data_IF_195045749900
#
_entry.id   IF_195045749900
#
_cell.length_a   1.000
_cell.length_b   1.000
_cell.length_c   1.000
_cell.angle_alpha   90.00
_cell.angle_beta   90.00
_cell.angle_gamma   90.00
#
_symmetry.space_group_name_H-M   'P 1'
#
loop_
_entity.id
_entity.type
_entity.pdbx_description
1 polymer ?
#
# COMPACT_ATOMS: atom_id res chain seq x y z
N UNK A 1 -13.54 1.92 -12.12
CA UNK A 1 -12.76 3.37 -11.49
C UNK A 1 -13.32 3.86 -10.71
N UNK A 2 -13.50 4.42 -9.48
CA UNK A 2 -14.26 5.23 -8.85
C UNK A 2 -13.18 6.14 -7.92
N UNK A 3 -13.04 7.65 -7.92
CA UNK A 3 -11.88 8.43 -7.49
C UNK A 3 -12.92 9.41 -6.71
N UNK A 4 -12.19 10.03 -5.58
CA UNK A 4 -12.54 11.00 -4.78
C UNK A 4 -10.81 12.14 -4.43
N UNK A 5 -10.72 13.09 -4.17
CA UNK A 5 -10.09 13.90 -4.26
C UNK A 5 -10.71 15.25 -3.03
N UNK A 6 -10.14 16.07 -2.52
CA UNK A 6 -10.08 17.11 -2.33
C UNK A 6 -10.58 18.10 -3.03
N UNK A 7 -9.44 18.44 -4.35
CA UNK A 7 -9.15 19.19 -5.59
C UNK A 7 -10.63 18.42 -6.68
N UNK A 8 -11.77 19.09 -6.16
CA UNK A 8 -12.70 19.02 -7.55
C UNK A 8 -12.32 19.00 -8.97
N UNK A 9 -11.09 19.68 -9.43
CA UNK A 9 -10.73 20.04 -10.84
C UNK A 9 -9.67 18.64 -11.28
N UNK A 10 -9.16 18.12 -10.39
CA UNK A 10 -8.39 17.28 -10.46
C UNK A 10 -9.43 15.91 -10.49
N UNK A 11 -10.64 15.52 -10.00
CA UNK A 11 -11.52 14.63 -9.84
C UNK A 11 -12.19 14.93 -11.11
N UNK A 12 -12.70 16.14 -12.10
CA UNK A 12 -13.24 16.17 -13.46
C UNK A 12 -12.11 16.08 -14.16
N UNK A 13 -10.97 16.04 -14.24
CA UNK A 13 -9.86 15.35 -15.38
C UNK A 13 -9.70 14.02 -14.97
N UNK A 14 -8.92 13.64 -14.24
CA UNK A 14 -9.47 12.02 -13.58
C UNK A 14 -10.93 11.26 -14.34
N UNK A 15 -12.42 12.11 -14.00
CA UNK A 15 -13.15 11.38 -14.20
C UNK A 15 -13.47 11.28 -16.08
N UNK A 16 -13.54 12.46 -16.56
CA UNK A 16 -12.84 12.76 -18.16
C UNK A 16 -12.04 11.77 -18.79
N UNK A 17 -10.80 11.70 -18.31
CA UNK A 17 -9.74 10.69 -19.11
C UNK A 17 -9.91 9.40 -18.62
N UNK A 18 -10.15 8.92 -17.84
CA UNK A 18 -10.34 7.74 -17.56
C UNK A 18 -11.66 7.00 -17.27
N UNK A 19 -13.29 7.65 -17.61
CA UNK A 19 -14.00 7.54 -17.47
C UNK A 19 -14.53 6.78 -15.88
N UNK A 20 -13.83 7.35 -14.91
CA UNK A 20 -13.78 7.02 -13.37
C UNK A 20 -14.96 7.67 -12.67
N UNK A 21 -15.45 7.03 -12.16
CA UNK A 21 -17.07 7.17 -11.24
C UNK A 21 -16.39 8.25 -10.07
N UNK A 22 -16.80 9.34 -10.14
CA UNK A 22 -16.51 10.61 -9.06
C UNK A 22 -17.53 10.27 -7.60
N UNK A 23 -16.51 10.05 -6.23
CA UNK A 23 -17.02 9.89 -4.85
C UNK A 23 -17.09 10.78 -4.50
N UNK A 24 -17.47 11.04 -3.10
CA UNK A 24 -16.76 12.11 -1.72
C UNK A 24 -15.93 11.64 -1.32
N UNK A 25 -14.77 12.16 -1.03
CA UNK A 25 -13.83 11.81 -0.62
C UNK A 25 -13.82 11.09 1.37
N UNK A 26 -15.29 11.74 1.66
CA UNK A 26 -15.44 10.96 3.12
C UNK A 26 -16.46 10.20 3.06
N UNK A 27 -16.36 9.14 1.96
CA UNK A 27 -17.17 7.99 1.24
C UNK A 27 -16.47 6.90 0.92
N UNK A 28 -15.41 7.18 0.28
CA UNK A 28 -14.58 6.71 -1.23
C UNK A 28 -14.28 5.05 -0.16
N UNK A 29 -13.89 4.91 1.29
CA UNK A 29 -13.68 3.77 1.48
C UNK A 29 -15.03 2.97 1.82
N UNK A 30 -15.94 3.00 1.14
CA UNK A 30 -17.24 2.21 2.01
C UNK A 30 -18.14 2.34 0.61
N UNK A 31 -17.06 2.50 -0.91
CA UNK A 31 -18.28 1.90 -1.92
C UNK A 31 -17.51 0.14 -2.11
N UNK A 32 -18.91 0.00 -2.98
CA UNK A 32 -18.15 -1.56 -3.11
C UNK A 32 -16.73 -1.51 -4.96
N UNK A 33 -15.71 -2.19 -4.64
CA UNK A 33 -14.81 -1.88 -5.25
C UNK A 33 -14.18 -3.49 -4.58
N UNK A 34 -13.53 -3.74 -6.16
CA UNK A 34 -12.74 -5.00 -5.29
C UNK A 34 -11.23 -4.62 -4.77
N UNK A 35 -10.66 -3.61 -4.80
CA UNK A 35 -9.12 -2.99 -4.09
C UNK A 35 -10.06 -1.32 -3.57
N UNK A 36 -8.93 -1.08 -2.26
CA UNK A 36 -9.09 0.24 -2.20
C UNK A 36 -7.79 0.97 -2.22
N UNK A 37 -7.35 1.72 -3.18
CA UNK A 37 -6.37 2.36 -2.98
C UNK A 37 -5.68 3.64 -2.64
N UNK A 38 -5.67 3.68 -0.77
CA UNK A 38 -5.27 4.80 -0.43
C UNK A 38 -3.77 5.59 -0.91
N UNK A 39 -3.87 6.67 -1.25
CA UNK A 39 -3.31 7.47 -2.01
C UNK A 39 -2.85 8.90 -1.61
N UNK A 40 -3.73 9.68 -0.70
CA UNK A 40 -3.81 11.00 -0.66
C UNK A 40 -3.03 11.08 0.84
N UNK A 41 -3.45 10.94 2.35
CA UNK A 41 -2.59 11.02 3.45
C UNK A 41 -2.96 9.57 4.28
N UNK A 42 -2.44 9.51 5.66
CA UNK A 42 -2.23 8.34 6.39
C UNK A 42 -3.08 8.48 7.15
N UNK A 43 -3.37 7.01 8.35
CA UNK A 43 -4.31 6.78 8.79
C UNK A 43 -5.58 6.83 9.07
N UNK A 44 -6.07 6.02 7.77
CA UNK A 44 -7.22 6.34 6.91
C UNK A 44 -8.08 4.96 7.23
N UNK A 45 -7.27 3.93 7.74
CA UNK A 45 -7.28 2.73 8.39
C UNK A 45 -7.27 2.85 9.65
N UNK A 46 -8.39 2.68 9.99
CA UNK A 46 -8.86 2.26 11.84
C UNK A 46 -10.25 1.82 12.22
N UNK A 47 -9.85 1.78 13.56
CA UNK A 47 -11.54 1.14 13.86
C UNK A 47 -12.59 2.09 13.22
N UNK A 48 -13.25 3.32 12.91
CA UNK A 48 -14.15 3.73 12.60
C UNK A 48 -14.21 3.35 11.07
N UNK A 49 -13.48 3.26 10.20
CA UNK A 49 -13.14 3.38 8.77
C UNK A 49 -13.19 1.69 8.71
N UNK A 50 -12.42 0.51 8.95
CA UNK A 50 -12.37 -0.47 8.54
C UNK A 50 -13.82 -1.09 8.73
N UNK A 51 -14.65 -0.82 9.65
CA UNK A 51 -16.17 -1.32 9.24
C UNK A 51 -16.99 -1.51 8.26
N UNK A 52 -16.31 -0.44 7.43
CA UNK A 52 -17.63 0.28 6.41
C UNK A 52 -16.46 -0.16 5.21
N UNK A 53 -15.30 -0.41 4.91
CA UNK A 53 -14.55 -1.23 3.79
C UNK A 53 -15.15 -2.04 3.40
N UNK A 54 -15.42 -2.18 1.84
CA UNK A 54 -16.26 -3.14 1.47
C UNK A 54 -15.16 -3.57 -0.06
N UNK A 55 -14.17 -3.17 -0.04
CA UNK A 55 -12.91 -3.51 -0.45
C UNK A 55 -12.64 -5.31 0.09
N UNK A 56 -12.00 -5.95 -0.53
CA UNK A 56 -11.40 -7.22 -0.49
C UNK A 56 -9.72 -7.21 -0.29
N UNK A 57 -9.41 -6.16 -1.15
CA UNK A 57 -7.54 -5.67 -1.20
C UNK A 57 -7.61 -4.34 -0.52
N UNK A 58 -6.51 -4.10 0.03
CA UNK A 58 -5.71 -2.43 0.28
C UNK A 58 -4.48 -2.68 -0.30
N UNK A 59 -4.23 -1.78 -0.90
CA UNK A 59 -3.01 -1.39 -1.81
C UNK A 59 -2.84 -0.16 -2.12
N UNK A 60 -2.23 0.93 -1.59
CA UNK A 60 -2.45 1.93 -1.79
C UNK A 60 -0.88 2.78 -1.76
N UNK A 61 -0.72 4.03 -2.38
CA UNK A 61 0.73 4.97 -2.43
C UNK A 61 0.97 5.26 -1.11
N UNK A 62 -0.17 5.85 -0.07
CA UNK A 62 -0.08 6.67 1.14
C UNK A 62 1.08 6.10 2.43
N UNK A 63 1.87 6.72 2.79
CA UNK A 63 2.67 6.28 4.10
C UNK A 63 1.51 6.91 5.43
N UNK A 64 1.95 5.63 6.16
CA UNK A 64 1.09 5.58 7.46
C UNK A 64 -0.12 5.23 7.29
N UNK A 65 -0.41 4.18 6.41
CA UNK A 65 -2.05 4.38 6.07
C UNK A 65 -2.57 3.67 7.48
N UNK A 66 -2.19 2.63 8.01
CA UNK A 66 -2.75 2.47 9.55
C UNK A 66 -2.47 3.44 10.54
N UNK A 67 -3.73 3.66 10.93
CA UNK A 67 -3.67 4.60 12.53
C UNK A 67 -3.07 3.88 13.27
N UNK A 68 -3.32 2.98 13.43
CA UNK A 68 -2.46 2.35 14.70
C UNK A 68 -1.93 0.42 14.36
N UNK A 69 -0.71 -0.36 14.49
CA UNK A 69 -0.24 -1.28 14.42
C UNK A 69 -1.61 -2.14 14.27
N UNK A 70 -2.44 -2.66 15.50
CA UNK A 70 -3.41 -3.11 15.87
C UNK A 70 -4.70 -3.33 14.23
N UNK A 71 -4.55 -2.10 13.72
CA UNK A 71 -5.45 -1.75 12.40
C UNK A 71 -5.20 -3.18 11.11
N UNK A 72 -4.03 -3.95 11.60
CA UNK A 72 -3.53 -4.80 10.49
C UNK A 72 -4.40 -5.96 10.37
N UNK A 73 -4.48 -6.28 12.24
CA UNK A 73 -5.04 -7.27 12.28
C UNK A 73 -6.49 -7.30 12.46
N UNK A 74 -7.23 -5.92 12.69
CA UNK A 74 -8.29 -5.16 12.30
C UNK A 74 -9.08 -6.01 11.03
N UNK A 75 -8.25 -5.66 9.46
CA UNK A 75 -8.46 -6.26 8.48
C UNK A 75 -8.60 -7.53 8.18
N UNK A 76 -7.07 -8.09 8.46
CA UNK A 76 -7.25 -9.55 8.49
C UNK A 76 -8.59 -10.33 8.98
N UNK A 77 -8.99 -9.97 10.57
CA UNK A 77 -10.09 -10.43 10.83
C UNK A 77 -11.81 -10.00 10.73
N UNK A 78 -11.60 -9.16 9.41
CA UNK A 78 -12.34 -8.72 8.68
C UNK A 78 -12.12 -9.63 6.90
N UNK A 79 -11.12 -10.39 7.12
CA UNK A 79 -11.07 -11.05 5.57
C UNK A 79 -10.76 -9.77 4.76
N UNK A 80 -9.87 -8.97 5.09
CA UNK A 80 -9.22 -7.70 3.56
C UNK A 80 -7.85 -7.74 3.74
N UNK A 81 -7.54 -7.97 2.31
CA UNK A 81 -5.89 -8.45 2.40
C UNK A 81 -5.04 -6.90 2.50
N UNK A 82 -4.71 -6.77 3.28
CA UNK A 82 -3.55 -5.74 3.75
C UNK A 82 -2.04 -5.56 2.70
N UNK A 83 -1.81 -4.55 1.83
CA UNK A 83 -0.63 -4.98 1.44
C UNK A 83 0.11 -4.04 2.60
N UNK A 84 1.21 -4.25 3.00
CA UNK A 84 2.07 -3.05 3.54
C UNK A 84 2.40 -2.17 2.92
N UNK A 85 2.28 -0.97 3.10
CA UNK A 85 2.84 0.37 2.62
C UNK A 85 3.88 0.85 2.25
N UNK A 86 5.03 0.47 3.35
CA UNK A 86 6.16 0.99 2.86
C UNK A 86 6.86 0.26 2.06
N UNK A 87 6.04 -1.16 2.08
CA UNK A 87 6.36 -2.16 0.94
C UNK A 87 5.75 -1.94 -0.74
N UNK A 88 4.99 -1.41 -0.68
CA UNK A 88 4.09 -1.25 -1.90
C UNK A 88 4.23 0.14 -2.55
N UNK A 89 4.43 1.04 -1.71
CA UNK A 89 5.13 2.74 -2.00
C UNK A 89 6.63 2.68 -2.33
N UNK A 90 7.37 1.59 -2.27
CA UNK A 90 8.64 1.68 -1.81
C UNK A 90 9.60 2.22 -3.75
N UNK A 91 9.00 2.04 -4.89
CA UNK A 91 9.06 2.10 -6.14
C UNK A 91 9.73 4.17 -5.75
N UNK A 92 9.04 4.46 -5.11
CA UNK A 92 9.69 6.53 -5.17
C UNK A 92 11.02 6.84 -4.76
N UNK A 93 11.52 5.75 -3.42
CA UNK A 93 12.62 5.33 -2.64
C UNK A 93 13.81 5.04 -3.90
N UNK A 94 13.40 3.47 -4.38
CA UNK A 94 14.09 3.20 -5.51
C UNK A 94 14.71 4.24 -6.91
N UNK A 95 13.78 5.08 -6.97
CA UNK A 95 13.91 5.71 -7.86
C UNK A 95 14.61 7.14 -7.78
N UNK A 96 14.62 7.38 -6.39
CA UNK A 96 15.17 8.60 -5.80
C UNK A 96 16.52 7.92 -5.55
N UNK A 97 17.00 7.23 -4.68
CA UNK A 97 18.00 6.08 -4.79
C UNK A 97 18.99 6.24 -5.92
N UNK A 98 18.38 5.85 -6.94
CA UNK A 98 19.00 5.96 -8.29
C UNK A 98 19.82 7.14 -8.95
N UNK A 99 19.43 8.69 -8.43
CA UNK A 99 19.49 9.33 -8.79
C UNK A 99 21.02 9.94 -7.42
N UNK A 100 20.32 9.35 -6.02
CA UNK A 100 21.49 10.17 -4.85
C UNK A 100 22.63 9.19 -5.79
N UNK A 101 22.57 8.15 -5.91
CA UNK A 101 23.68 7.08 -5.96
C UNK A 101 24.34 7.15 -7.76
N UNK A 102 24.07 7.97 -8.66
CA UNK A 102 24.61 8.26 -9.71
C UNK A 102 24.70 7.00 -10.34
N UNK A 103 23.31 6.53 -10.16
CA UNK A 103 23.46 5.14 -11.29
C UNK A 103 23.43 5.47 -12.82
N UNK A 104 24.59 4.87 -13.72
CA UNK A 104 24.66 5.20 -15.17
C UNK A 104 23.52 4.79 -15.56
N UNK A 105 22.95 3.21 -15.37
CA UNK A 105 21.77 2.83 -16.26
C UNK A 105 20.46 3.15 -15.52
N UNK A 106 20.08 4.15 -15.34
CA UNK A 106 19.22 4.72 -14.45
C UNK A 106 17.94 3.48 -14.19
N UNK A 107 17.21 3.21 -15.27
CA UNK A 107 16.30 2.83 -15.86
C UNK A 107 16.17 1.28 -15.80
N UNK A 108 17.39 0.33 -16.31
CA UNK A 108 17.50 -1.22 -15.31
C UNK A 108 17.95 -1.36 -14.45
N UNK A 109 18.38 -0.25 -13.40
CA UNK A 109 18.46 -0.42 -12.12
C UNK A 109 17.56 -0.21 -11.26
N UNK A 110 16.44 0.64 -11.84
CA UNK A 110 15.25 1.04 -10.92
C UNK A 110 14.48 -0.41 -11.41
N UNK A 111 14.45 -0.92 -12.69
CA UNK A 111 13.92 -1.67 -13.05
C UNK A 111 14.01 -3.46 -12.18
N UNK A 112 15.48 -3.76 -12.03
CA UNK A 112 15.77 -4.91 -10.94
C UNK A 112 15.26 -4.31 -9.79
N UNK A 113 15.03 -3.38 -9.34
CA UNK A 113 14.79 -3.18 -7.96
C UNK A 113 13.29 -3.30 -7.45
N UNK A 114 12.63 -2.67 -8.81
CA UNK A 114 11.06 -3.11 -8.68
C UNK A 114 10.64 -4.29 -8.56
N UNK A 115 11.33 -4.89 -9.65
CA UNK A 115 11.25 -6.66 -9.26
C UNK A 115 11.55 -7.32 -8.12
N UNK A 116 12.45 -6.57 -7.18
CA UNK A 116 13.66 -7.02 -5.77
C UNK A 116 11.94 -6.95 -4.91
N UNK A 117 11.10 -5.86 -5.02
CA UNK A 117 9.94 -5.51 -4.04
C UNK A 117 9.32 -6.29 -4.53
N UNK A 118 8.50 -6.11 -5.71
CA UNK A 118 7.38 -7.24 -6.35
C UNK A 118 8.34 -8.92 -5.37
N UNK A 119 9.14 -9.78 -5.81
CA UNK A 119 9.29 -10.83 -4.97
C UNK A 119 9.11 -10.83 -3.73
N UNK A 120 9.77 -9.52 -2.77
CA UNK A 120 9.40 -9.25 -1.85
C UNK A 120 8.02 -9.48 -0.88
N UNK A 121 7.19 -8.65 -1.76
CA UNK A 121 5.83 -8.58 -1.64
C UNK A 121 5.34 -9.84 -1.58
N UNK A 122 5.57 -11.17 -2.38
CA UNK A 122 4.85 -11.90 -2.83
C UNK A 122 5.17 -13.02 -1.37
N UNK A 123 6.70 -13.04 -1.04
CA UNK A 123 7.09 -13.79 -0.21
C UNK A 123 6.68 -13.02 1.30
N UNK A 124 6.35 -11.86 1.67
CA UNK A 124 5.02 -11.52 3.17
C UNK A 124 3.87 -12.41 2.73
N UNK A 125 3.27 -12.57 1.70
CA UNK A 125 1.74 -12.77 1.54
C UNK A 125 1.71 -14.36 1.14
N UNK A 126 2.61 -14.67 1.34
CA UNK A 126 3.07 -16.20 1.03
C UNK A 126 2.94 -16.91 2.76
N UNK A 127 4.22 -16.17 2.91
CA UNK A 127 4.37 -16.60 4.53
C UNK A 127 3.35 -16.16 5.38
N UNK A 128 2.38 -15.02 5.04
CA UNK A 128 1.36 -14.44 5.78
C UNK A 128 0.11 -15.21 5.74
N UNK A 129 0.03 -16.27 4.37
CA UNK A 129 -1.38 -17.12 4.83
C UNK A 129 -1.03 -18.28 5.16
N UNK A 130 0.19 -18.80 5.27
CA UNK A 130 1.17 -19.72 5.51
C UNK A 130 1.14 -19.98 7.48
N UNK A 131 1.07 -18.90 8.08
CA UNK A 131 1.08 -18.90 9.16
C UNK A 131 -0.42 -17.84 9.69
N UNK A 132 -1.14 -17.58 9.25
CA UNK A 132 -2.53 -16.68 9.69
C UNK A 132 -2.10 -15.64 10.46
N UNK A 133 -1.16 -14.72 9.83
CA UNK A 133 -1.00 -13.42 10.64
C UNK A 133 -1.22 -12.18 9.14
N UNK A 134 -1.48 -11.10 9.73
CA UNK A 134 -1.62 -10.17 9.20
C UNK A 134 -0.04 -9.88 7.75
N UNK A 135 0.07 -9.86 7.26
CA UNK A 135 1.52 -9.57 6.01
C UNK A 135 1.73 -7.80 6.50
N UNK A 136 1.53 -7.06 7.10
CA UNK A 136 2.12 -6.27 8.41
C UNK A 136 3.42 -6.94 8.97
N UNK A 137 2.90 -7.29 9.75
CA UNK A 137 3.28 -8.88 10.93
C UNK A 137 4.55 -9.63 10.08
N UNK A 138 4.04 -10.44 8.68
CA UNK A 138 5.36 -10.65 8.38
C UNK A 138 6.36 -9.59 7.83
N UNK A 139 5.91 -8.42 7.37
CA UNK A 139 7.13 -7.38 6.53
C UNK A 139 7.65 -6.85 8.01
N UNK A 140 7.28 -6.73 8.97
CA UNK A 140 7.96 -6.26 10.44
C UNK A 140 8.91 -7.05 10.57
N UNK A 141 8.73 -8.42 10.69
CA UNK A 141 9.98 -9.51 10.99
C UNK A 141 10.52 -9.68 10.44
N UNK A 142 10.77 -9.38 9.15
CA UNK A 142 11.78 -9.36 7.73
C UNK A 142 12.50 -8.49 7.80
N UNK A 143 12.34 -7.06 8.74
CA UNK A 143 12.99 -5.86 8.75
C UNK A 143 13.83 -5.93 9.95
N UNK A 144 13.31 -6.75 11.24
CA UNK A 144 13.96 -7.48 11.96
C UNK A 144 15.09 -7.99 11.99
N UNK A 145 14.59 -9.34 11.16
CA UNK A 145 15.60 -10.42 10.69
C UNK A 145 16.68 -9.79 10.13
N UNK A 146 16.66 -8.85 9.38
CA UNK A 146 17.87 -8.17 8.09
C UNK A 146 18.08 -7.56 9.22
N UNK A 147 17.67 -6.16 10.16
CA UNK A 147 18.98 -5.25 11.04
C UNK A 147 19.68 -6.82 12.00
N UNK A 148 18.96 -7.78 12.34
CA UNK A 148 20.13 -8.75 13.56
C UNK A 148 21.09 -8.65 12.25
N UNK A 149 20.44 -9.69 11.17
CA UNK A 149 22.03 -10.39 10.18
C UNK A 149 22.76 -9.06 10.33
N UNK A 150 22.66 -7.89 9.66
CA UNK A 150 23.96 -7.25 10.10
C UNK A 150 24.43 -6.55 10.88
N UNK A 151 23.93 -7.04 12.38
CA UNK A 151 25.10 -6.44 13.16
C UNK A 151 25.87 -7.76 14.07
N UNK A 152 25.72 -8.38 13.18
CA UNK A 152 26.41 -9.74 13.72
C UNK A 152 27.49 -10.40 12.64
#
# INVERSE_FOLDING_TARGET
LSVADTDAARVATTAREFGAQTVAPDTIHAIEADILAPCAIGGVLNAETIPEIRARMICGAANNQLSTPQDADRLLTRGILYLPDYVANGGGIINVAAEILHIEDHAAWVSERLEAIRARMDDILTRAAGEAVSPNAIADRMVEEALLARAG
#
